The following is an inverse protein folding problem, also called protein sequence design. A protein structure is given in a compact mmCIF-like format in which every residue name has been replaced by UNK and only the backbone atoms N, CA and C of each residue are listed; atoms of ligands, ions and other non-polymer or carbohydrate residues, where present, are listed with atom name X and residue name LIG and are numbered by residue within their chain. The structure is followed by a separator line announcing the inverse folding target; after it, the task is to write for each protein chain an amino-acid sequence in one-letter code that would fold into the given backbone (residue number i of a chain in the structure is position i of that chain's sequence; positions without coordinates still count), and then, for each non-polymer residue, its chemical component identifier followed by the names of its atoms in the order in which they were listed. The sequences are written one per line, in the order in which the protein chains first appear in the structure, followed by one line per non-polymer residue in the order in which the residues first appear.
data_IF_652591838829
#
_entry.id   IF_652591838829
#
_cell.length_a   1.000
_cell.length_b   1.000
_cell.length_c   1.000
_cell.angle_alpha   90.00
_cell.angle_beta   90.00
_cell.angle_gamma   90.00
#
_symmetry.space_group_name_H-M   'P 1'
#
loop_
_entity.id
_entity.type
_entity.pdbx_description
1 polymer ?
#
# COMPACT_ATOMS: atom_id res chain seq x y z
N UNK A 1 -7.54 10.29 4.85
CA UNK A 1 -6.62 8.70 4.98
C UNK A 1 -4.87 9.05 4.62
N UNK A 2 -4.42 9.12 3.06
CA UNK A 2 -3.75 10.00 3.14
C UNK A 2 -2.57 11.10 3.39
N UNK A 3 -3.90 11.79 3.68
CA UNK A 3 -3.45 13.18 4.27
C UNK A 3 -2.86 13.43 5.66
N UNK A 4 -3.60 11.72 6.46
CA UNK A 4 -2.95 11.52 8.05
C UNK A 4 -1.33 11.36 7.76
N UNK A 5 -1.05 10.33 6.53
CA UNK A 5 0.08 9.66 6.50
C UNK A 5 1.12 10.57 5.96
N UNK A 6 0.76 11.77 5.05
CA UNK A 6 1.52 12.79 4.83
C UNK A 6 2.19 13.67 5.81
N UNK A 7 1.02 13.95 6.59
CA UNK A 7 1.08 14.25 8.10
C UNK A 7 2.32 14.02 8.78
N UNK A 8 2.37 13.08 9.26
CA UNK A 8 2.97 12.12 9.82
C UNK A 8 4.10 11.86 8.85
N UNK A 9 4.79 11.65 7.69
CA UNK A 9 6.15 12.08 7.31
C UNK A 9 6.51 13.02 7.32
N UNK A 10 5.81 14.28 7.43
CA UNK A 10 5.94 15.41 7.16
C UNK A 10 6.76 16.10 8.50
N UNK A 11 6.35 15.18 9.60
CA UNK A 11 6.29 15.69 10.79
C UNK A 11 8.02 15.06 11.47
N UNK A 12 8.11 13.72 10.74
CA UNK A 12 9.53 12.87 10.49
C UNK A 12 10.37 13.27 9.71
N UNK A 13 9.98 14.20 8.93
CA UNK A 13 10.86 14.53 7.99
C UNK A 13 11.05 13.44 6.57
N UNK A 14 10.07 12.87 6.24
CA UNK A 14 10.30 12.22 5.34
C UNK A 14 9.67 12.33 4.18
N UNK A 15 10.08 12.50 2.82
CA UNK A 15 9.53 12.82 1.84
C UNK A 15 8.69 11.94 1.34
N UNK A 16 7.31 12.39 1.52
CA UNK A 16 6.05 11.70 0.92
C UNK A 16 5.66 12.55 -0.52
N UNK A 17 5.39 11.54 -1.23
CA UNK A 17 5.00 12.18 -2.28
C UNK A 17 3.62 11.05 -2.82
N UNK A 18 2.45 11.79 -3.11
CA UNK A 18 1.50 10.98 -3.02
C UNK A 18 0.27 11.02 -4.47
N UNK A 19 -0.15 10.56 -5.55
CA UNK A 19 -0.65 10.84 -6.20
C UNK A 19 -2.29 10.25 -6.13
N UNK A 20 -3.02 10.47 -6.16
CA UNK A 20 -4.76 9.50 -6.33
C UNK A 20 -5.33 10.17 -6.97
N UNK A 21 -6.00 9.50 -8.25
CA UNK A 21 -6.78 9.64 -9.01
C UNK A 21 -7.68 8.98 -9.27
N UNK A 22 -8.80 8.94 -8.72
CA UNK A 22 -10.11 7.89 -8.84
C UNK A 22 -10.90 8.84 -9.45
N UNK A 23 -12.06 8.22 -9.86
CA UNK A 23 -13.23 8.69 -10.44
C UNK A 23 -13.98 9.13 -9.53
N UNK A 24 -15.53 10.03 -9.19
CA UNK A 24 -16.27 10.08 -8.20
C UNK A 24 -16.73 8.80 -7.48
N UNK A 25 -16.94 7.66 -8.83
CA UNK A 25 -17.88 6.64 -8.59
C UNK A 25 -17.19 5.12 -8.55
N UNK A 26 -16.61 4.84 -7.47
CA UNK A 26 -16.12 3.42 -7.79
C UNK A 26 -16.59 2.28 -6.97
N UNK A 27 -17.21 1.42 -7.31
CA UNK A 27 -17.49 -0.24 -6.68
C UNK A 27 -16.81 -0.57 -5.52
N UNK A 28 -16.09 -0.25 -4.78
CA UNK A 28 -15.32 -0.70 -4.12
C UNK A 28 -15.20 -0.38 -2.46
N UNK A 29 -15.25 -1.71 -1.68
CA UNK A 29 -16.17 -1.58 -0.14
C UNK A 29 -14.49 -0.35 0.29
N UNK A 30 -15.27 0.05 1.16
CA UNK A 30 -14.26 1.64 1.58
C UNK A 30 -13.66 0.70 2.74
N UNK A 31 -14.15 0.22 3.58
CA UNK A 31 -13.58 -0.64 5.05
C UNK A 31 -11.58 -1.41 4.22
N UNK A 32 -12.89 -1.72 2.79
CA UNK A 32 -11.39 -2.69 2.52
C UNK A 32 -9.89 -1.76 1.92
N UNK A 33 -10.55 -0.41 1.32
CA UNK A 33 -9.90 0.23 0.83
C UNK A 33 -8.93 0.73 1.88
N UNK A 34 -9.54 1.25 3.51
CA UNK A 34 -9.18 1.83 4.53
C UNK A 34 -8.30 0.90 4.65
N UNK A 35 -8.00 -0.55 4.88
CA UNK A 35 -7.46 -1.44 5.38
C UNK A 35 -6.48 -1.58 4.18
N UNK A 36 -6.24 -1.94 3.16
CA UNK A 36 -5.31 -1.38 2.38
C UNK A 36 -4.22 -0.47 2.37
N UNK A 37 -4.64 0.77 1.99
CA UNK A 37 -3.93 2.01 2.46
C UNK A 37 -3.22 1.96 3.56
N UNK A 38 -3.53 2.15 5.00
CA UNK A 38 -3.31 2.53 6.18
C UNK A 38 -2.50 1.13 6.40
N UNK A 39 -2.18 -0.21 5.90
CA UNK A 39 -1.47 -1.24 6.39
C UNK A 39 -0.08 -0.74 5.05
N UNK A 40 -0.50 -0.19 4.37
CA UNK A 40 0.73 -0.04 3.25
C UNK A 40 1.42 1.11 3.65
N UNK A 41 0.38 1.94 4.26
CA UNK A 41 1.66 3.19 4.11
C UNK A 41 1.90 3.65 5.81
N UNK A 42 1.63 2.04 6.48
CA UNK A 42 2.38 2.04 7.84
C UNK A 42 3.48 1.89 7.81
N UNK A 43 3.33 0.40 6.99
CA UNK A 43 4.33 -0.19 7.02
C UNK A 43 6.01 0.25 6.27
N UNK A 44 5.52 1.50 5.14
CA UNK A 44 6.38 2.21 4.76
C UNK A 44 6.78 3.52 5.78
N UNK A 45 6.21 3.75 6.35
CA UNK A 45 6.40 5.23 6.92
C UNK A 45 7.51 4.18 8.48
N UNK A 46 7.46 2.98 8.34
CA UNK A 46 8.12 2.23 9.58
C UNK A 46 9.45 1.83 9.03
N UNK A 47 9.47 1.38 7.78
CA UNK A 47 10.78 0.94 7.27
C UNK A 47 11.45 2.57 6.98
N UNK A 48 10.91 3.43 6.53
CA UNK A 48 11.61 4.77 6.43
C UNK A 48 12.09 4.87 7.69
N UNK A 49 11.68 4.62 8.50
CA UNK A 49 12.46 5.55 10.05
C UNK A 49 13.58 4.61 10.52
N UNK A 50 13.72 3.66 10.00
CA UNK A 50 14.16 2.63 10.21
C UNK A 50 15.66 3.17 9.16
N UNK A 51 15.37 3.65 8.21
CA UNK A 51 16.49 3.98 6.94
C UNK A 51 17.17 5.26 7.94
N UNK A 52 18.73 5.67 7.14
CA UNK A 52 19.62 6.80 7.65
C UNK A 52 18.30 8.09 7.09
N UNK A 53 18.29 9.23 7.94
CA UNK A 53 17.28 10.04 7.40
C UNK A 53 17.54 10.90 6.16
N UNK A 54 18.75 10.34 5.22
CA UNK A 54 18.75 11.40 3.86
C UNK A 54 18.50 10.15 3.10
N UNK A 55 17.66 8.76 3.03
CA UNK A 55 18.05 8.17 2.59
C UNK A 55 16.31 7.76 2.58
N UNK A 56 15.34 8.36 3.34
CA UNK A 56 14.09 8.56 3.53
C UNK A 56 13.37 8.63 2.33
N UNK A 57 12.59 8.04 1.94
CA UNK A 57 11.33 8.50 0.84
C UNK A 57 9.73 7.55 0.49
N UNK A 58 9.00 8.19 0.97
CA UNK A 58 8.14 7.42 0.51
C UNK A 58 7.28 7.78 -0.83
N UNK A 59 6.59 6.73 -1.72
CA UNK A 59 6.04 7.38 -3.09
C UNK A 59 4.63 6.70 -3.02
N UNK A 60 3.62 6.97 -2.92
CA UNK A 60 2.25 6.24 -3.31
C UNK A 60 1.43 6.50 -4.46
N UNK A 61 0.83 5.43 -5.15
CA UNK A 61 0.00 6.34 -6.06
C UNK A 61 -1.52 5.27 -5.72
N UNK A 62 -2.53 5.48 -6.47
CA UNK A 62 -3.51 5.25 -6.11
C UNK A 62 -4.57 5.46 -7.54
N UNK A 63 -4.46 4.48 -8.74
CA UNK A 63 -5.09 4.71 -9.71
C UNK A 63 -6.02 4.09 -10.61
N UNK A 64 -7.07 4.14 -11.85
CA UNK A 64 -7.27 2.83 -12.34
C UNK A 64 -6.49 2.66 -13.65
N UNK A 65 -6.14 1.09 -13.55
CA UNK A 65 -5.84 0.68 -14.50
C UNK A 65 -6.43 -0.11 -15.53
N UNK A 66 -7.12 0.98 -16.84
CA UNK A 66 -7.62 0.17 -17.51
C UNK A 66 -9.11 0.62 -16.48
N UNK A 67 -10.33 0.02 -17.24
CA UNK A 67 -11.64 0.61 -16.84
C UNK A 67 -12.53 -0.56 -15.02
N UNK A 68 -11.38 -1.83 -15.54
CA UNK A 68 -11.71 -2.24 -14.09
C UNK A 68 -10.90 -2.78 -13.09
N UNK A 69 -9.64 -2.29 -12.91
CA UNK A 69 -8.61 -2.69 -12.17
C UNK A 69 -8.23 -1.09 -11.25
N UNK A 70 -8.39 -1.43 -9.91
CA UNK A 70 -7.93 -0.27 -9.18
C UNK A 70 -6.17 -0.77 -8.89
N UNK A 71 -5.43 0.09 -9.00
CA UNK A 71 -4.27 0.33 -8.59
C UNK A 71 -3.64 0.75 -7.53
N UNK A 72 -2.64 -0.04 -6.49
CA UNK A 72 -2.26 0.69 -5.41
C UNK A 72 -1.09 0.30 -5.53
N UNK A 73 -0.01 1.41 -5.40
CA UNK A 73 1.41 1.01 -5.57
C UNK A 73 1.88 2.20 -4.53
N UNK A 74 2.57 1.51 -3.73
CA UNK A 74 3.34 2.20 -2.24
C UNK A 74 4.93 1.81 -2.45
N UNK A 75 5.63 3.14 -2.57
CA UNK A 75 7.14 2.45 -2.57
C UNK A 75 7.56 3.08 -1.15
N UNK A 76 8.75 2.67 -0.99
CA UNK A 76 9.30 2.91 0.35
C UNK A 76 11.06 2.73 0.08
N UNK A 77 12.14 3.51 0.80
CA UNK A 77 13.09 3.41 0.93
C UNK A 77 13.38 1.97 1.91
N UNK A 78 14.56 1.42 2.05
CA UNK A 78 14.58 0.24 2.80
C UNK A 78 15.76 -0.23 2.89
N UNK A 79 16.11 -0.35 3.95
CA UNK A 79 17.31 -0.71 4.98
C UNK A 79 17.61 -1.54 5.79
N UNK A 80 18.12 -2.67 6.07
CA UNK A 80 18.51 -4.16 6.74
C UNK A 80 17.86 -4.80 5.97
N UNK A 81 17.87 -6.06 6.42
CA UNK A 81 17.15 -7.60 5.88
C UNK A 81 15.84 -7.71 5.81
N UNK A 82 14.93 -7.88 4.60
CA UNK A 82 13.31 -8.46 4.30
C UNK A 82 13.80 -9.97 5.42
N UNK A 83 12.57 -9.59 5.42
CA UNK A 83 11.88 -11.38 6.01
C UNK A 83 11.43 -11.94 5.50
N UNK A 84 11.50 -12.98 4.58
CA UNK A 84 10.41 -13.76 4.12
C UNK A 84 10.26 -15.24 4.22
N UNK A 85 9.21 -15.28 4.38
CA UNK A 85 8.51 -16.70 4.44
C UNK A 85 7.16 -17.29 4.16
N UNK A 86 7.32 -18.05 3.51
CA UNK A 86 6.43 -18.47 2.59
C UNK A 86 5.54 -17.68 1.62
N UNK A 87 6.00 -16.97 0.85
CA UNK A 87 5.61 -16.05 0.14
C UNK A 87 5.13 -14.38 1.22
N UNK A 88 5.86 -14.47 1.80
CA UNK A 88 4.79 -13.54 3.00
C UNK A 88 6.27 -12.61 3.84
N UNK A 89 5.89 -11.09 3.16
CA UNK A 89 6.84 -10.34 4.23
C UNK A 89 6.96 -10.06 5.58
N UNK A 90 7.29 -10.16 6.31
CA UNK A 90 7.16 -9.88 7.64
C UNK A 90 7.80 -8.58 8.26
N UNK A 91 7.28 -7.76 8.48
CA UNK A 91 7.68 -6.69 9.28
C UNK A 91 8.56 -6.63 10.43
N UNK A 92 9.81 -6.18 10.37
CA UNK A 92 10.81 -6.62 11.20
C UNK A 92 9.96 -5.86 13.06
N UNK A 93 9.36 -5.17 13.28
CA UNK A 93 9.02 -4.58 14.24
C UNK A 93 8.05 -5.15 15.74
N UNK A 94 7.27 -6.12 15.20
CA UNK A 94 6.64 -6.90 16.47
C UNK A 94 6.81 -8.28 16.04
N UNK A 95 6.46 -9.35 17.16
CA UNK A 95 6.26 -10.68 16.61
C UNK A 95 4.37 -10.48 15.67
N UNK A 96 4.73 -11.58 15.11
CA UNK A 96 3.19 -11.52 14.70
C UNK A 96 3.37 -10.61 12.81
N UNK A 97 3.79 -9.67 12.90
CA UNK A 97 4.20 -8.65 11.81
C UNK A 97 4.10 -9.51 10.70
N UNK A 98 3.72 -10.17 10.15
CA UNK A 98 3.23 -10.59 8.86
C UNK A 98 1.63 -10.17 9.05
N UNK A 99 1.04 -9.91 9.43
CA UNK A 99 -0.10 -9.71 9.61
C UNK A 99 -1.11 -8.67 8.36
N UNK A 100 -0.39 -7.18 8.82
CA UNK A 100 -0.61 -6.59 8.12
C UNK A 100 -0.80 -6.86 6.12
N UNK A 101 0.05 -7.23 5.76
CA UNK A 101 0.47 -8.01 4.58
C UNK A 101 -0.06 -8.91 3.74
N UNK A 102 -0.65 -9.92 4.64
CA UNK A 102 -1.62 -11.16 4.66
C UNK A 102 -2.77 -10.73 4.68
N UNK A 103 -3.25 -9.18 5.87
CA UNK A 103 -4.28 -9.21 5.37
C UNK A 103 -4.68 -8.23 3.96
N UNK A 104 -3.73 -7.30 3.74
CA UNK A 104 -4.19 -6.98 2.13
C UNK A 104 -4.10 -7.52 1.38
N UNK A 105 -2.92 -9.18 1.50
CA UNK A 105 -2.73 -10.23 0.29
C UNK A 105 -5.13 -10.36 0.42
N UNK A 106 -5.15 -10.57 1.62
CA UNK A 106 -7.00 -11.15 1.51
C UNK A 106 -7.58 -10.27 1.29
N UNK A 107 -7.73 -9.28 1.63
CA UNK A 107 -8.56 -8.16 0.74
C UNK A 107 -8.47 -8.28 -1.12
N UNK A 108 -6.80 -8.64 -1.53
CA UNK A 108 -7.32 -8.65 -3.07
C UNK A 108 -7.66 -9.21 -3.23
N UNK A 109 -7.48 -10.88 -2.86
CA UNK A 109 -8.01 -11.84 -3.46
C UNK A 109 -9.01 -12.00 -3.12
N UNK A 110 -10.07 -11.46 -2.24
CA UNK A 110 -11.62 -11.40 -1.76
C UNK A 110 -12.23 -10.18 -3.35
N UNK A 111 -11.14 -8.95 -3.60
CA UNK A 111 -11.92 -8.66 -4.28
C UNK A 111 -11.52 -8.91 -6.17
N UNK A 112 -10.73 -10.46 -5.81
CA UNK A 112 -10.54 -10.56 -7.55
C UNK A 112 -9.58 -10.09 -7.73
N UNK A 113 -8.70 -9.25 -7.35
CA UNK A 113 -7.26 -8.90 -7.55
C UNK A 113 -6.34 -9.33 -7.06
N UNK A 114 -5.25 -9.10 -7.31
CA UNK A 114 -3.66 -9.90 -6.67
C UNK A 114 -2.81 -8.70 -6.08
N UNK A 115 -1.54 -9.32 -5.46
CA UNK A 115 -0.79 -8.21 -4.53
C UNK A 115 0.29 -9.04 -5.08
N UNK A 116 1.79 -7.63 -5.10
CA UNK A 116 2.67 -8.06 -5.46
C UNK A 116 3.75 -7.44 -4.11
N UNK A 117 4.82 -8.27 -3.97
CA UNK A 117 5.60 -7.10 -2.39
C UNK A 117 7.17 -7.77 -3.08
N UNK A 118 7.69 -6.54 -3.68
CA UNK A 118 9.38 -6.86 -4.34
C UNK A 118 10.12 -5.56 -3.47
N UNK A 119 11.40 -6.09 -3.23
CA UNK A 119 12.30 -5.64 -2.69
C UNK A 119 13.83 -5.25 -4.01
N UNK A 120 14.20 -4.49 -4.66
CA UNK A 120 15.44 -4.35 -5.47
C UNK A 120 16.25 -2.86 -5.13
N UNK A 121 17.30 -2.76 -5.01
CA UNK A 121 17.94 -1.91 -4.93
C UNK A 121 17.30 -0.54 -3.35
N UNK A 122 17.40 -1.32 -2.04
CA UNK A 122 16.99 -0.58 -1.34
C UNK A 122 15.71 -0.01 -1.50
N UNK A 123 14.71 -0.66 -2.61
CA UNK A 123 13.49 0.15 -2.45
C UNK A 123 12.34 -1.21 -2.14
N UNK A 124 11.63 -1.00 -1.40
CA UNK A 124 10.43 -1.69 -0.90
C UNK A 124 9.03 -1.44 -1.88
N UNK A 125 8.69 -2.16 -2.76
CA UNK A 125 7.02 -1.78 -3.38
C UNK A 125 6.02 -2.67 -2.81
N UNK A 126 5.05 -2.46 -2.68
CA UNK A 126 3.60 -3.13 -2.71
C UNK A 126 2.56 -2.97 -4.04
N UNK A 127 2.47 -3.42 -4.69
CA UNK A 127 1.65 -3.34 -5.73
C UNK A 127 0.34 -4.02 -5.23
N UNK A 128 -0.83 -3.12 -5.25
CA UNK A 128 -2.24 -3.99 -5.01
C UNK A 128 -2.92 -3.76 -6.24
N UNK A 129 -3.44 -4.48 -6.79
CA UNK A 129 -4.35 -4.77 -8.00
C UNK A 129 -6.21 -4.95 -7.13
N UNK A 130 -6.95 -4.88 -7.44
CA UNK A 130 -8.12 -4.70 -6.85
C UNK A 130 -9.51 -4.71 -8.28
N UNK A 131 -10.16 -5.58 -8.35
CA UNK A 131 -11.28 -5.63 -9.75
C UNK A 131 -12.48 -4.19 -8.78
N UNK A 132 -12.40 -3.67 -9.68
CA UNK A 132 -13.73 -2.61 -9.74
C UNK A 132 -15.10 -3.37 -10.10
N UNK A 133 -15.91 -4.12 -9.29
CA UNK A 133 -17.54 -4.11 -10.24
C UNK A 133 -17.80 -3.00 -10.75
N UNK A 134 -18.64 -3.20 -12.03
CA UNK A 134 -19.49 -2.39 -12.15
C UNK A 134 -20.14 -1.91 -11.45
N UNK A 135 -20.74 -0.75 -11.20
CA UNK A 135 -21.66 -0.14 -10.45
C UNK A 135 -22.55 -0.73 -10.85
N UNK A 136 -23.85 -1.20 -9.80
CA UNK A 136 -25.10 -1.48 -10.30
C UNK A 136 -25.97 -0.26 -10.51
N UNK A 137 -25.90 0.81 -10.06
CA UNK A 137 -26.18 1.87 -10.40
C UNK A 137 -26.82 2.24 -11.85
N UNK A 138 -25.68 1.36 -12.83
CA UNK A 138 -26.15 1.71 -14.08
C UNK A 138 -27.50 0.98 -14.35
N UNK A 139 -28.19 0.22 -13.77
CA UNK A 139 -29.16 -0.37 -14.07
C UNK A 139 -30.36 0.63 -14.05
N UNK A 140 -31.23 0.82 -14.73
CA UNK A 140 -32.48 1.94 -14.06
C UNK A 140 -33.27 0.71 -13.26
#
# INVERSE_FOLDING_TARGET
MISHYAALAKRENIPFQANAALPAHISIDQIDMCLVLSNLLENALEASLKAKPFNRRIHAEVYLHHKHLLLIQVENTFEGKIQEKNHIFQSSKRPGNGVGIQSVRHIAEKNGGDSSFTYENGVFTAKIMLRIQKTAVSRP
#
